data_IF_504497715147
#
_entry.id   IF_504497715147
#
_cell.length_a   1.000
_cell.length_b   1.000
_cell.length_c   1.000
_cell.angle_alpha   90.00
_cell.angle_beta   90.00
_cell.angle_gamma   90.00
#
_symmetry.space_group_name_H-M   'P 1'
#
loop_
_entity.id
_entity.type
_entity.pdbx_description
1 polymer ?
#
# COMPACT_ATOMS: atom_id res chain seq x y z
N UNK A 1 -21.07 15.81 -3.53
CA UNK A 1 -21.16 14.15 -4.35
C UNK A 1 -21.28 13.62 -3.83
N UNK A 2 -23.05 12.84 -3.21
CA UNK A 2 -22.98 11.82 -2.28
C UNK A 2 -22.77 10.23 -2.96
N UNK A 3 -21.68 9.51 -2.37
CA UNK A 3 -21.12 7.98 -2.55
C UNK A 3 -22.19 7.44 -1.97
N UNK A 4 -22.97 6.52 -3.22
CA UNK A 4 -23.74 5.13 -2.74
C UNK A 4 -23.04 3.51 -2.60
N UNK A 5 -22.61 3.06 -2.00
CA UNK A 5 -22.75 1.49 -2.20
C UNK A 5 -24.14 1.07 -3.16
N UNK A 6 -23.39 0.62 -4.31
CA UNK A 6 -24.13 -0.32 -4.62
C UNK A 6 -23.93 -2.08 -4.80
N UNK A 7 -24.71 -2.54 -5.45
CA UNK A 7 -24.26 -4.40 -5.25
C UNK A 7 -24.51 -4.51 -6.98
N UNK A 8 -23.27 -5.25 -7.52
CA UNK A 8 -23.25 -5.22 -8.87
C UNK A 8 -22.91 -6.70 -9.23
N UNK A 9 -22.80 -7.21 -10.05
CA UNK A 9 -22.80 -9.03 -10.55
C UNK A 9 -21.48 -8.67 -11.01
N UNK A 10 -20.74 -9.84 -10.16
CA UNK A 10 -19.09 -9.76 -10.67
C UNK A 10 -18.72 -10.17 -11.59
N UNK A 11 -20.17 -10.82 -12.97
CA UNK A 11 -19.38 -10.53 -14.50
C UNK A 11 -19.85 -10.16 -15.06
N UNK A 12 -20.20 -8.77 -14.21
CA UNK A 12 -20.21 -7.80 -14.73
C UNK A 12 -19.22 -6.63 -14.85
N UNK A 13 -18.50 -6.55 -13.75
CA UNK A 13 -17.52 -5.86 -13.55
C UNK A 13 -16.38 -6.09 -14.42
N UNK A 14 -16.06 -4.85 -15.43
CA UNK A 14 -15.54 -4.81 -16.05
C UNK A 14 -13.97 -4.48 -15.51
N UNK A 15 -12.93 -4.95 -15.46
CA UNK A 15 -11.61 -4.04 -15.42
C UNK A 15 -10.93 -3.68 -16.20
N UNK A 16 -10.05 -2.52 -15.75
CA UNK A 16 -9.77 -1.58 -16.49
C UNK A 16 -8.08 -2.76 -17.17
N UNK A 17 -7.72 -2.76 -18.42
CA UNK A 17 -6.36 -3.27 -18.72
C UNK A 17 -5.21 -2.49 -18.37
N UNK A 18 -5.20 -1.02 -18.34
CA UNK A 18 -4.76 -0.07 -18.11
C UNK A 18 -3.76 -0.32 -16.73
N UNK A 19 -4.58 -0.88 -15.61
CA UNK A 19 -3.94 -0.90 -14.08
C UNK A 19 -2.53 -1.77 -14.34
N UNK A 20 -1.61 -1.04 -14.37
CA UNK A 20 -0.29 -1.65 -14.03
C UNK A 20 0.46 -2.06 -12.89
N UNK A 21 -0.64 -2.25 -11.77
CA UNK A 21 -0.06 -3.09 -10.34
C UNK A 21 -0.46 -4.62 -10.66
N UNK A 22 0.80 -5.01 -10.54
CA UNK A 22 0.27 -6.42 -10.18
C UNK A 22 0.22 -7.10 -8.45
N UNK A 23 -1.09 -8.11 -8.53
CA UNK A 23 -1.25 -8.34 -7.06
C UNK A 23 -1.22 -9.84 -6.46
N UNK A 24 -0.78 -9.43 -5.05
CA UNK A 24 -0.40 -11.07 -4.43
C UNK A 24 -2.45 -11.69 -3.96
N UNK A 25 -2.36 -12.13 -5.07
CA UNK A 25 -4.00 -13.01 -5.03
C UNK A 25 -4.15 -13.57 -3.94
N UNK A 26 -2.70 -14.52 -3.66
CA UNK A 26 -3.27 -15.51 -2.44
C UNK A 26 -3.33 -14.39 -1.07
N UNK A 27 -2.87 -13.55 -0.96
CA UNK A 27 -2.63 -12.20 0.22
C UNK A 27 -4.21 -12.09 0.54
N UNK A 28 -4.70 -11.60 -0.87
CA UNK A 28 -5.63 -10.89 -0.80
C UNK A 28 -7.08 -11.85 -0.70
N UNK A 29 -6.90 -13.07 -1.09
CA UNK A 29 -8.06 -13.97 -0.33
C UNK A 29 -7.66 -14.89 0.68
N UNK A 30 -6.13 -14.41 1.99
CA UNK A 30 -6.39 -14.54 3.08
C UNK A 30 -7.08 -13.38 3.72
N UNK A 31 -7.10 -12.83 3.68
CA UNK A 31 -7.83 -11.22 3.76
C UNK A 31 -9.21 -11.50 3.62
N UNK A 32 -9.83 -11.85 2.72
CA UNK A 32 -11.36 -12.13 2.45
C UNK A 32 -11.38 -13.34 3.50
N UNK A 33 -10.85 -14.30 3.67
CA UNK A 33 -11.04 -15.50 4.94
C UNK A 33 -11.09 -15.14 5.94
N UNK A 34 -10.17 -14.00 6.63
CA UNK A 34 -10.27 -13.44 7.47
C UNK A 34 -10.99 -12.54 7.84
N UNK A 35 -11.37 -11.07 7.43
CA UNK A 35 -11.90 -9.96 7.40
C UNK A 35 -13.43 -9.88 6.81
N UNK A 36 -13.21 -10.60 5.84
CA UNK A 36 -14.44 -10.70 4.59
C UNK A 36 -13.77 -9.52 3.46
N UNK A 37 -14.60 -9.25 2.70
CA UNK A 37 -14.71 -8.33 1.72
C UNK A 37 -15.51 -6.34 2.49
N UNK A 38 -14.42 -6.14 2.44
CA UNK A 38 -14.93 -4.88 3.68
C UNK A 38 -14.96 -3.55 3.02
N UNK A 39 -13.76 -3.44 1.90
CA UNK A 39 -13.72 -2.20 0.64
C UNK A 39 -14.39 -2.37 -0.40
N UNK A 40 -15.52 -1.43 -0.66
CA UNK A 40 -16.29 -1.84 -2.18
C UNK A 40 -15.06 -1.22 -3.08
N UNK A 41 -15.33 -1.97 -4.31
CA UNK A 41 -14.95 -1.76 -5.69
C UNK A 41 -15.34 -0.45 -6.24
N UNK A 42 -14.59 0.69 -7.28
CA UNK A 42 -14.68 1.80 -7.03
C UNK A 42 -15.00 2.08 -9.11
N UNK A 43 -15.98 1.86 -9.41
CA UNK A 43 -15.96 1.85 -11.09
C UNK A 43 -16.94 2.94 -11.59
N UNK A 44 -15.85 3.50 -13.01
CA UNK A 44 -16.14 4.72 -13.42
C UNK A 44 -18.09 4.60 -13.62
N UNK A 45 -18.62 5.38 -13.47
CA UNK A 45 -19.72 5.31 -14.17
C UNK A 45 -20.30 5.55 -15.82
N UNK A 46 -19.14 6.14 -16.10
CA UNK A 46 -19.14 6.75 -17.68
C UNK A 46 -18.89 5.63 -18.37
N UNK A 47 -18.18 5.16 -17.99
CA UNK A 47 -17.42 3.84 -18.70
C UNK A 47 -17.52 2.14 -18.40
N UNK A 48 -18.15 2.29 -17.12
CA UNK A 48 -18.49 0.66 -16.71
C UNK A 48 -17.18 0.12 -15.96
N UNK A 49 -15.85 0.53 -16.19
CA UNK A 49 -14.46 -0.17 -15.84
C UNK A 49 -14.40 0.23 -14.53
N UNK A 50 -13.63 -0.78 -14.20
CA UNK A 50 -13.19 -0.80 -12.78
C UNK A 50 -11.96 0.55 -12.52
N UNK A 51 -11.84 1.12 -11.67
CA UNK A 51 -10.82 2.13 -11.46
C UNK A 51 -9.66 1.80 -10.34
N UNK A 52 -10.60 1.17 -9.26
CA UNK A 52 -9.79 0.91 -7.96
C UNK A 52 -10.44 -0.09 -7.19
N UNK A 53 -9.61 -1.00 -7.25
CA UNK A 53 -9.71 -2.89 -6.30
C UNK A 53 -9.60 -3.91 -7.25
N UNK A 54 -8.21 -3.87 -8.30
CA UNK A 54 -8.30 -4.57 -9.49
C UNK A 54 -7.94 -6.00 -8.44
N UNK A 55 -6.91 -6.08 -7.70
CA UNK A 55 -6.88 -7.22 -7.27
C UNK A 55 -7.78 -8.18 -6.20
N UNK A 56 -8.67 -7.05 -5.97
CA UNK A 56 -9.82 -8.00 -5.17
C UNK A 56 -10.62 -8.46 -6.29
N UNK A 57 -10.76 -7.83 -7.16
CA UNK A 57 -11.86 -8.01 -8.42
C UNK A 57 -11.70 -9.58 -8.85
N UNK A 58 -9.98 -9.16 -8.90
CA UNK A 58 -9.10 -10.81 -9.37
C UNK A 58 -9.47 -12.35 -8.33
N UNK A 59 -9.11 -11.66 -6.91
CA UNK A 59 -9.24 -12.40 -6.04
C UNK A 59 -10.86 -13.02 -6.21
N UNK A 60 -12.01 -12.67 -6.52
CA UNK A 60 -13.19 -12.56 -6.31
C UNK A 60 -14.02 -13.42 -7.49
N UNK A 61 -13.15 -13.09 -8.82
CA UNK A 61 -13.20 -14.49 -9.95
C UNK A 61 -12.42 -15.44 -9.96
N UNK A 62 -11.52 -15.41 -8.97
CA UNK A 62 -10.52 -16.80 -8.66
C UNK A 62 -11.44 -18.15 -8.11
N UNK A 63 -12.09 -17.25 -6.94
CA UNK A 63 -12.17 -17.63 -5.65
C UNK A 63 -14.05 -18.63 -6.30
N UNK A 64 -14.12 -17.28 -7.35
CA UNK A 64 -15.53 -18.12 -7.98
C UNK A 64 -15.47 -19.36 -9.20
N UNK A 65 -14.14 -19.24 -10.18
CA UNK A 65 -14.06 -20.24 -10.60
C UNK A 65 -13.91 -21.31 -10.62
N UNK A 66 -13.14 -21.44 -8.69
CA UNK A 66 -13.19 -22.76 -7.82
C UNK A 66 -13.60 -23.34 -7.49
N UNK A 67 -15.64 -22.66 -7.46
CA UNK A 67 -16.42 -23.39 -6.65
C UNK A 67 -16.13 -23.11 -5.35
N UNK A 68 -15.64 -22.20 -4.95
CA UNK A 68 -15.01 -21.45 -3.28
C UNK A 68 -16.28 -20.87 -3.07
N UNK A 69 -16.83 -20.62 -1.27
CA UNK A 69 -17.12 -19.87 -1.08
C UNK A 69 -17.65 -18.62 -1.19
N UNK A 70 -18.32 -17.51 -1.27
CA UNK A 70 -18.21 -16.24 -1.27
C UNK A 70 -17.34 -15.77 -0.10
N UNK A 71 -16.62 -14.63 0.16
CA UNK A 71 -16.66 -14.56 1.29
C UNK A 71 -18.05 -13.43 1.77
N UNK A 72 -17.38 -13.37 3.36
CA UNK A 72 -18.48 -12.25 3.95
C UNK A 72 -18.58 -11.23 2.92
N UNK A 73 -19.53 -9.80 3.05
CA UNK A 73 -19.97 -9.10 2.18
C UNK A 73 -20.05 -8.91 0.79
N UNK A 74 -19.72 -10.36 0.32
CA UNK A 74 -20.51 -10.60 -0.72
C UNK A 74 -21.79 -11.50 -0.71
N UNK A 75 -22.57 -11.12 -1.72
CA UNK A 75 -24.07 -11.67 -1.74
C UNK A 75 -24.17 -12.36 -2.38
N UNK A 76 -24.75 -13.44 -1.90
CA UNK A 76 -25.43 -14.16 -3.40
C UNK A 76 -26.50 -14.54 -4.05
N UNK A 77 -27.27 -14.22 -5.19
CA UNK A 77 -28.44 -14.37 -5.53
C UNK A 77 -28.46 -14.79 -7.00
N UNK A 78 -29.38 -16.15 -6.56
CA UNK A 78 -29.36 -16.73 -7.93
C UNK A 78 -28.23 -17.47 -9.13
N UNK A 79 -26.98 -17.70 -7.76
CA UNK A 79 -26.45 -18.51 -8.50
C UNK A 79 -25.29 -17.12 -8.59
N UNK A 80 -24.72 -16.03 -8.59
CA UNK A 80 -24.46 -15.44 -8.92
C UNK A 80 -23.73 -13.97 -7.63
N UNK A 81 -22.62 -13.74 -7.68
CA UNK A 81 -22.14 -13.11 -6.66
C UNK A 81 -22.95 -11.08 -6.84
N UNK A 82 -23.14 -10.89 -6.57
CA UNK A 82 -23.38 -9.32 -5.87
C UNK A 82 -22.06 -8.91 -5.48
N UNK A 83 -21.20 -7.64 -5.52
CA UNK A 83 -19.96 -7.31 -5.24
C UNK A 83 -20.40 -5.44 -4.92
N UNK A 84 -20.01 -4.98 -3.78
CA UNK A 84 -20.48 -3.83 -3.52
C UNK A 84 -19.45 -3.03 -3.84
N UNK A 85 -20.09 -2.06 -4.75
CA UNK A 85 -19.44 -0.89 -5.63
C UNK A 85 -19.76 0.23 -5.02
N UNK A 86 -19.06 1.19 -5.67
CA UNK A 86 -19.34 2.69 -5.22
C UNK A 86 -19.04 3.19 -6.95
N UNK A 87 -19.80 3.89 -7.93
CA UNK A 87 -19.95 4.35 -8.88
C UNK A 87 -19.63 5.86 -9.09
N UNK A 88 -18.48 6.09 -9.62
CA UNK A 88 -18.16 7.78 -9.45
C UNK A 88 -17.53 7.95 -10.96
N UNK A 89 -18.22 9.28 -11.41
CA UNK A 89 -17.97 9.48 -12.72
C UNK A 89 -16.85 10.12 -12.55
N UNK A 90 -15.70 9.98 -14.05
CA UNK A 90 -14.72 10.93 -13.79
C UNK A 90 -15.31 12.06 -15.17
N UNK A 91 -13.89 13.02 -15.24
CA UNK A 91 -14.15 14.02 -16.60
C UNK A 91 -13.81 13.28 -17.66
N UNK A 92 -12.92 12.58 -18.03
CA UNK A 92 -12.46 11.37 -19.04
C UNK A 92 -11.46 10.39 -18.84
N UNK A 93 -11.53 9.64 -19.72
CA UNK A 93 -10.23 8.87 -18.93
C UNK A 93 -8.94 8.52 -18.53
N UNK A 94 -8.21 10.08 -18.86
CA UNK A 94 -7.12 10.58 -18.25
C UNK A 94 -6.89 10.39 -16.93
N UNK A 95 -8.66 11.51 -16.60
CA UNK A 95 -8.73 11.44 -15.06
C UNK A 95 -8.67 10.18 -14.20
N UNK A 96 -9.29 9.01 -15.10
CA UNK A 96 -9.37 7.81 -14.53
C UNK A 96 -8.55 6.99 -14.37
N UNK A 97 -7.46 7.19 -15.69
CA UNK A 97 -5.94 6.48 -15.22
C UNK A 97 -5.42 7.37 -14.22
N UNK A 98 -5.27 8.85 -14.07
CA UNK A 98 -4.65 9.13 -13.13
C UNK A 98 -4.97 8.66 -11.59
N UNK A 99 -6.25 8.71 -11.71
CA UNK A 99 -6.78 8.06 -10.43
C UNK A 99 -6.31 6.68 -9.99
N UNK A 100 -6.34 5.84 -10.99
CA UNK A 100 -5.84 4.35 -10.95
C UNK A 100 -4.17 4.54 -9.99
N UNK A 101 -3.26 5.12 -11.01
CA UNK A 101 -2.05 5.53 -10.36
C UNK A 101 -2.31 6.07 -9.16
N UNK A 102 -2.96 6.89 -8.76
CA UNK A 102 -2.98 7.79 -7.03
C UNK A 102 -3.47 6.88 -6.31
N UNK A 103 -4.66 5.90 -6.52
CA UNK A 103 -5.31 4.49 -5.62
C UNK A 103 -3.57 4.04 -5.18
N UNK A 104 -3.33 3.53 -6.36
CA UNK A 104 -2.54 2.56 -6.25
C UNK A 104 -0.88 3.35 -5.02
N UNK A 105 -0.39 4.31 -5.60
CA UNK A 105 0.58 5.10 -5.27
C UNK A 105 0.59 5.69 -3.94
N UNK A 106 -0.54 6.03 -3.72
CA UNK A 106 -0.86 7.04 -2.24
C UNK A 106 -0.70 5.62 -1.01
N UNK A 107 -1.13 4.67 -1.36
CA UNK A 107 -0.89 3.22 -0.58
C UNK A 107 0.38 3.44 0.01
N UNK A 108 1.45 3.50 -1.40
CA UNK A 108 2.86 3.44 -1.15
C UNK A 108 3.70 4.58 -0.05
N UNK A 109 3.07 5.62 -0.01
CA UNK A 109 3.28 6.61 0.40
C UNK A 109 3.12 7.31 1.81
N UNK A 110 4.46 6.90 2.55
CA UNK A 110 4.62 7.01 4.06
C UNK A 110 4.86 6.17 5.04
N UNK A 111 5.36 5.75 5.91
CA UNK A 111 6.80 5.01 6.55
C UNK A 111 5.30 4.88 7.68
N UNK A 112 5.78 3.44 8.42
CA UNK A 112 4.88 3.13 9.57
C UNK A 112 5.52 3.40 11.00
N UNK A 113 4.99 3.87 12.16
CA UNK A 113 5.56 4.28 13.17
C UNK A 113 5.95 2.48 13.70
N UNK A 114 7.26 2.26 13.57
CA UNK A 114 7.76 0.81 13.83
C UNK A 114 7.54 0.10 15.10
N UNK A 115 7.18 0.76 16.54
CA UNK A 115 7.04 0.20 17.54
C UNK A 115 5.74 0.64 18.10
N UNK A 116 4.79 1.43 17.36
CA UNK A 116 3.01 1.11 17.78
C UNK A 116 3.18 -0.05 17.07
N UNK A 117 3.65 -0.56 15.66
CA UNK A 117 3.31 -1.49 14.68
C UNK A 117 4.03 -3.22 15.44
N UNK A 118 5.03 -2.77 15.95
CA UNK A 118 5.06 -3.98 16.77
C UNK A 118 4.57 -3.88 18.27
N UNK A 119 3.95 -3.05 18.79
CA UNK A 119 3.15 -3.16 19.95
C UNK A 119 1.45 -3.81 19.77
N UNK A 120 1.21 -3.47 18.60
CA UNK A 120 -0.16 -4.09 17.60
C UNK A 120 0.01 -5.27 17.54
N UNK A 121 1.32 -6.00 16.93
CA UNK A 121 1.39 -7.02 16.17
C UNK A 121 1.48 -7.64 17.50
N UNK A 122 2.54 -7.53 18.54
CA UNK A 122 2.28 -8.31 19.77
C UNK A 122 1.23 -8.75 20.75
N UNK A 123 0.48 -7.48 20.50
CA UNK A 123 -0.71 -7.47 21.52
C UNK A 123 -1.96 -8.29 20.97
N UNK A 124 -1.82 -8.53 19.43
CA UNK A 124 -2.66 -9.78 18.40
C UNK A 124 -2.39 -10.87 18.54
N UNK A 125 -0.81 -11.10 18.77
CA UNK A 125 -0.20 -12.79 18.92
C UNK A 125 -0.35 -13.35 20.36
N UNK A 126 -0.36 -12.39 21.12
CA UNK A 126 -0.79 -12.62 22.60
C UNK A 126 -2.57 -12.93 22.48
N UNK A 127 -3.21 -12.38 21.96
CA UNK A 127 -4.73 -12.47 22.18
C UNK A 127 -5.31 -13.45 21.31
N UNK A 128 -4.92 -13.46 19.95
CA UNK A 128 -5.24 -14.44 18.95
C UNK A 128 -4.45 -14.21 17.42
N UNK A 129 -3.33 -14.82 17.88
CA UNK A 129 -2.78 -15.57 17.05
C UNK A 129 -3.04 -15.97 14.98
N UNK A 130 -4.35 -16.10 15.33
CA UNK A 130 -4.97 -16.47 13.73
C UNK A 130 -4.98 -15.21 12.99
N UNK A 131 -5.24 -13.79 13.92
CA UNK A 131 -5.63 -12.62 13.19
C UNK A 131 -4.48 -12.35 12.32
N UNK A 132 -3.24 -13.05 12.49
CA UNK A 132 -1.99 -12.26 12.15
C UNK A 132 -1.82 -13.08 10.63
N UNK A 133 -2.69 -13.93 10.81
CA UNK A 133 -2.46 -14.72 9.26
C UNK A 133 -3.46 -14.24 7.91
N UNK A 134 -4.43 -13.00 8.46
CA UNK A 134 -4.67 -12.04 7.79
C UNK A 134 -4.12 -10.86 6.87
N UNK A 135 -3.15 -10.66 7.84
CA UNK A 135 -2.75 -9.01 7.39
C UNK A 135 -1.45 -8.85 6.51
N UNK A 136 -0.99 -9.72 5.79
CA UNK A 136 0.09 -9.92 4.86
C UNK A 136 1.05 -10.06 5.25
N UNK A 137 1.54 -10.30 6.05
CA UNK A 137 3.06 -10.61 6.43
C UNK A 137 3.22 -11.64 6.45
N UNK A 138 4.17 -12.28 5.36
CA UNK A 138 4.74 -13.59 5.49
C UNK A 138 5.62 -14.17 6.49
N UNK A 139 6.70 -13.18 6.88
CA UNK A 139 7.45 -14.38 7.88
C UNK A 139 7.57 -13.32 9.07
N UNK A 140 6.79 -13.74 9.80
CA UNK A 140 6.40 -13.40 11.21
C UNK A 140 7.13 -13.25 12.08
N UNK A 141 8.22 -14.07 12.38
CA UNK A 141 9.56 -13.93 13.34
C UNK A 141 10.27 -13.25 12.78
N UNK A 142 10.60 -13.08 11.31
CA UNK A 142 11.84 -12.60 11.11
C UNK A 142 10.82 -10.69 10.94
N UNK A 143 9.49 -10.46 10.69
CA UNK A 143 9.46 -9.34 10.54
C UNK A 143 8.87 -9.03 12.34
N UNK A 144 9.09 -9.54 13.07
CA UNK A 144 9.01 -9.21 14.65
C UNK A 144 10.48 -8.80 15.08
N UNK A 145 11.14 -9.26 14.96
CA UNK A 145 12.57 -9.28 14.90
C UNK A 145 13.58 -7.82 14.52
N UNK A 146 13.15 -7.65 13.13
CA UNK A 146 13.36 -6.22 12.56
C UNK A 146 12.82 -5.18 13.18
N UNK A 147 11.72 -5.51 13.41
CA UNK A 147 11.07 -4.10 14.21
C UNK A 147 11.22 -3.79 15.62
N UNK A 148 11.93 -5.20 16.34
CA UNK A 148 12.15 -5.03 18.07
C UNK A 148 13.54 -4.73 17.77
N UNK A 149 14.35 -4.88 16.63
CA UNK A 149 15.50 -4.27 16.33
C UNK A 149 15.74 -2.91 15.91
N UNK A 150 15.20 -2.65 15.03
CA UNK A 150 14.39 -1.00 14.80
C UNK A 150 14.03 -0.14 16.14
N UNK A 151 12.77 -0.56 16.85
CA UNK A 151 12.55 0.02 17.98
C UNK A 151 14.02 0.18 19.36
N UNK A 152 15.12 -1.04 19.36
CA UNK A 152 16.40 -0.63 20.13
C UNK A 152 17.24 0.07 19.51
N UNK A 153 16.96 0.32 18.30
CA UNK A 153 18.03 1.26 17.33
C UNK A 153 17.15 3.00 17.69
N UNK A 154 16.02 2.46 17.85
CA UNK A 154 15.39 4.01 17.75
C UNK A 154 15.67 4.42 19.38
N UNK A 155 15.71 3.98 20.28
CA UNK A 155 15.94 3.89 21.50
C UNK A 155 17.56 4.41 22.30
N UNK A 156 18.19 3.64 21.55
CA UNK A 156 19.75 4.16 21.74
C UNK A 156 19.81 5.39 21.03
N UNK A 157 19.48 5.67 20.03
CA UNK A 157 20.04 6.75 19.40
C UNK A 157 18.99 8.71 20.36
N UNK A 158 18.01 7.78 20.80
CA UNK A 158 17.27 9.19 22.36
C UNK A 158 18.32 8.99 23.26
N UNK A 159 18.72 8.26 23.91
CA UNK A 159 19.84 8.72 25.30
C UNK A 159 20.73 9.35 25.01
N UNK A 160 20.76 9.80 24.01
CA UNK A 160 22.02 11.01 23.82
C UNK A 160 21.18 12.32 23.03
N UNK A 161 20.80 12.77 23.84
CA UNK A 161 20.89 14.47 24.14
C UNK A 161 19.61 15.45 23.54
N UNK A 162 18.57 15.59 24.31
CA UNK A 162 17.80 16.82 23.41
C UNK A 162 18.01 17.69 22.90
N UNK A 163 19.12 17.64 22.20
CA UNK A 163 19.24 18.66 21.65
C UNK A 163 18.53 19.23 20.23
N UNK A 164 17.81 20.13 20.25
CA UNK A 164 17.49 20.93 19.08
C UNK A 164 17.35 19.99 17.67
N UNK A 165 16.20 19.81 16.82
CA UNK A 165 16.24 19.19 15.51
C UNK A 165 16.00 20.63 14.85
N UNK A 166 17.73 20.87 14.44
CA UNK A 166 17.99 21.83 13.46
C UNK A 166 17.59 21.06 11.86
N UNK A 167 16.33 21.88 11.70
CA UNK A 167 16.31 20.95 10.45
C UNK A 167 17.66 21.32 9.01
N UNK A 168 18.08 19.81 8.66
CA UNK A 168 18.63 19.76 8.27
C UNK A 168 18.57 20.10 6.31
N UNK A 169 18.93 20.91 5.87
CA UNK A 169 18.72 21.18 4.39
C UNK A 169 20.01 21.32 3.87
N UNK A 170 19.57 19.66 2.93
CA UNK A 170 20.55 18.67 1.80
C UNK A 170 20.22 19.47 0.62
N UNK A 171 21.65 19.87 -0.01
CA UNK A 171 21.61 20.12 -1.67
C UNK A 171 22.24 18.90 -2.03
N UNK A 172 21.76 18.21 -3.50
CA UNK A 172 22.07 17.16 -3.87
C UNK A 172 22.84 17.44 -5.53
N UNK A 173 23.51 17.78 -6.22
CA UNK A 173 24.89 18.25 -6.82
C UNK A 173 25.10 16.91 -8.01
N UNK A 174 24.69 16.40 -9.01
CA UNK A 174 25.31 15.54 -9.53
C UNK A 174 25.75 16.20 -10.74
N UNK A 175 26.92 15.56 -10.75
CA UNK A 175 28.48 16.01 -11.63
C UNK A 175 28.37 15.03 -12.79
N UNK A 176 28.08 15.76 -14.44
CA UNK A 176 28.63 14.88 -15.27
C UNK A 176 29.89 14.07 -15.20
N UNK A 177 31.07 14.49 -14.74
CA UNK A 177 32.52 13.20 -14.72
C UNK A 177 32.56 13.48 -13.66
N UNK A 178 33.59 12.25 -13.07
CA UNK A 178 34.16 12.17 -11.76
C UNK A 178 34.87 13.40 -11.37
N UNK A 179 35.93 13.89 -12.73
CA UNK A 179 36.31 15.14 -12.38
C UNK A 179 35.69 16.23 -11.93
N UNK A 180 34.91 16.17 -12.04
CA UNK A 180 34.09 17.44 -12.18
C UNK A 180 33.20 17.20 -10.77
N UNK A 181 32.90 16.01 -10.24
CA UNK A 181 32.54 15.75 -8.60
C UNK A 181 33.60 16.20 -7.83
N UNK A 182 35.21 15.72 -8.21
CA UNK A 182 36.40 15.80 -7.60
C UNK A 182 36.29 17.55 -7.41
N UNK A 183 36.74 18.29 -8.53
CA UNK A 183 36.23 20.00 -8.25
C UNK A 183 35.05 20.36 -7.63
N UNK A 184 33.99 20.14 -7.78
CA UNK A 184 33.01 20.65 -6.82
C UNK A 184 33.47 20.13 -5.45
N UNK A 185 33.60 19.06 -5.13
CA UNK A 185 33.26 18.30 -3.81
C UNK A 185 34.54 19.49 -3.25
N UNK A 186 36.02 19.59 -3.66
CA UNK A 186 36.76 20.08 -3.11
C UNK A 186 36.58 21.55 -2.80
N UNK A 187 35.85 22.53 -3.90
CA UNK A 187 35.34 24.34 -4.25
C UNK A 187 34.11 23.97 -2.59
N UNK A 188 33.50 23.23 -2.19
CA UNK A 188 32.24 23.08 -1.54
C UNK A 188 33.05 22.73 0.22
N UNK A 189 33.88 22.41 0.27
CA UNK A 189 34.99 22.01 1.25
C UNK A 189 35.67 22.94 2.06
N UNK A 190 36.36 24.28 0.71
CA UNK A 190 36.55 25.29 0.40
C UNK A 190 36.10 26.59 1.00
N UNK A 191 34.87 26.12 1.15
CA UNK A 191 33.72 27.02 1.41
C UNK A 191 32.95 27.01 2.58
N UNK A 192 33.62 25.54 3.68
CA UNK A 192 33.41 25.65 4.80
C UNK A 192 31.95 24.48 4.78
N UNK A 193 31.52 24.00 4.05
CA UNK A 193 30.02 22.99 3.31
C UNK A 193 30.59 21.56 4.05
N UNK A 194 29.70 21.23 4.87
CA UNK A 194 30.18 19.65 4.99
C UNK A 194 29.31 18.60 3.80
N UNK A 195 30.68 17.83 3.10
CA UNK A 195 30.34 17.25 1.93
C UNK A 195 30.16 16.10 2.34
N UNK A 196 29.37 15.12 1.45
CA UNK A 196 29.56 13.47 1.26
C UNK A 196 29.28 12.92 -0.11
N UNK A 197 30.14 12.11 -0.56
CA UNK A 197 29.61 11.48 -1.64
C UNK A 197 28.91 10.15 -1.14
N UNK A 198 27.62 10.40 -2.43
CA UNK A 198 26.96 9.49 -2.29
C UNK A 198 27.09 8.51 -3.77
N UNK A 199 27.51 7.28 -3.73
CA UNK A 199 27.84 5.97 -4.46
C UNK A 199 26.95 5.50 -4.54
#
# INVERSE_FOLDING_TARGET
>A
MEHKITYQRLDLVEPNNKNPKEHDIEEIMRSFKRFGFTNPLIVDSNTKKLVAGHGRLEALIYLKNRDQQAPDGIKEENGHWLVPTIERPFVNENEAMAYIIADNKLTEVGDWDNAKLADMVNELLENDVDLVSGIGIYNLDEFITELNTLEKTAKDTVETNPEVYEAQYLVIIVAETEREQENLFKEFQDRGLECRLLN
#
